data_IF_587905332383
#
_entry.id   IF_587905332383
#
_cell.length_a   1.000
_cell.length_b   1.000
_cell.length_c   1.000
_cell.angle_alpha   90.00
_cell.angle_beta   90.00
_cell.angle_gamma   90.00
#
_symmetry.space_group_name_H-M   'P 1'
#
loop_
_entity.id
_entity.type
_entity.pdbx_description
1 polymer ?
#
# COMPACT_ATOMS: atom_id res chain seq x y z
N UNK A 1 21.85 -28.27 -17.82
CA UNK A 1 21.44 -30.03 -17.22
C UNK A 1 20.33 -28.97 -16.24
N UNK A 2 19.10 -29.46 -16.48
CA UNK A 2 18.12 -29.52 -16.04
C UNK A 2 17.97 -29.33 -14.46
N UNK A 3 17.66 -28.96 -13.48
CA UNK A 3 17.72 -29.34 -11.90
C UNK A 3 16.87 -30.13 -11.86
N UNK A 4 16.55 -31.40 -12.26
CA UNK A 4 16.20 -32.70 -12.25
C UNK A 4 16.09 -33.39 -10.34
N UNK A 5 16.46 -32.56 -9.10
CA UNK A 5 16.35 -32.69 -8.12
C UNK A 5 15.09 -32.24 -7.78
N UNK A 6 14.90 -31.05 -8.05
CA UNK A 6 13.32 -30.66 -7.33
C UNK A 6 12.04 -31.41 -7.31
N UNK A 7 12.29 -31.59 -8.88
CA UNK A 7 11.48 -32.26 -10.03
C UNK A 7 11.03 -33.62 -9.27
N UNK A 8 12.35 -34.59 -9.01
CA UNK A 8 12.36 -35.91 -8.65
C UNK A 8 11.73 -35.96 -7.39
N UNK A 9 12.17 -34.98 -6.28
CA UNK A 9 11.55 -34.83 -4.77
C UNK A 9 10.16 -34.66 -4.85
N UNK A 10 9.60 -33.63 -6.03
CA UNK A 10 8.09 -33.40 -6.23
C UNK A 10 7.55 -35.12 -6.69
N UNK A 11 8.11 -35.54 -7.81
CA UNK A 11 7.45 -36.89 -7.75
C UNK A 11 7.16 -37.95 -6.63
N UNK A 12 8.61 -37.83 -5.44
CA UNK A 12 7.99 -38.63 -4.78
C UNK A 12 6.93 -37.91 -3.78
N UNK A 13 6.68 -36.54 -3.38
CA UNK A 13 5.60 -36.02 -2.71
C UNK A 13 4.36 -36.56 -3.28
N UNK A 14 4.20 -36.58 -4.47
CA UNK A 14 3.12 -37.16 -5.21
C UNK A 14 2.65 -38.60 -5.34
N UNK A 15 4.19 -39.33 -5.21
CA UNK A 15 3.59 -40.70 -4.96
C UNK A 15 3.60 -41.21 -3.52
N UNK A 16 3.48 -40.51 -2.53
CA UNK A 16 3.25 -40.68 -0.96
C UNK A 16 4.89 -41.11 -0.85
N UNK A 17 5.71 -41.16 -1.41
CA UNK A 17 6.77 -41.41 -0.66
C UNK A 17 7.67 -40.84 0.07
N UNK A 18 7.05 -39.40 -0.03
CA UNK A 18 7.45 -38.08 1.00
C UNK A 18 6.32 -37.43 1.31
N UNK A 19 6.68 -36.86 2.57
CA UNK A 19 5.51 -36.08 3.26
C UNK A 19 4.96 -34.37 2.38
N UNK A 20 6.35 -34.04 1.89
CA UNK A 20 6.94 -32.78 1.94
C UNK A 20 8.47 -32.56 1.20
N UNK A 21 8.60 -31.59 0.50
CA UNK A 21 10.29 -30.84 0.35
C UNK A 21 11.13 -30.90 1.35
N UNK A 22 11.89 -31.49 0.81
CA UNK A 22 13.17 -30.96 2.23
C UNK A 22 13.21 -29.62 2.74
N UNK A 23 13.33 -29.31 3.80
CA UNK A 23 13.65 -27.90 4.17
C UNK A 23 15.07 -27.50 3.79
N UNK A 24 16.07 -28.12 3.86
CA UNK A 24 17.42 -28.04 3.44
C UNK A 24 17.14 -27.52 1.80
N UNK A 25 16.96 -28.04 1.05
CA UNK A 25 16.72 -27.91 -0.06
C UNK A 25 16.28 -27.14 -0.77
N UNK A 26 14.82 -26.95 -0.15
CA UNK A 26 13.61 -25.84 -0.82
C UNK A 26 14.62 -24.48 0.14
N UNK A 27 14.85 -24.73 1.02
CA UNK A 27 15.49 -23.37 2.11
C UNK A 27 16.55 -22.86 1.31
N UNK A 28 17.60 -23.69 1.03
CA UNK A 28 19.08 -23.45 0.83
C UNK A 28 19.49 -23.84 -0.43
N UNK A 29 19.09 -24.84 -1.33
CA UNK A 29 19.74 -24.95 -2.69
C UNK A 29 18.83 -24.58 -3.60
N UNK A 30 17.49 -24.56 -3.54
CA UNK A 30 16.53 -24.25 -4.65
C UNK A 30 16.68 -22.60 -5.14
N UNK A 31 17.17 -22.49 -6.38
CA UNK A 31 17.56 -21.38 -7.18
C UNK A 31 15.56 -20.89 -7.73
N UNK A 32 15.26 -19.75 -7.75
CA UNK A 32 14.15 -19.13 -8.22
C UNK A 32 13.90 -19.91 -9.67
N UNK A 33 14.96 -20.10 -10.99
CA UNK A 33 15.34 -20.98 -11.70
C UNK A 33 14.75 -22.49 -11.67
N UNK A 34 15.03 -23.07 -10.48
CA UNK A 34 14.74 -24.66 -10.40
C UNK A 34 12.97 -24.33 -9.68
N UNK A 35 12.50 -23.54 -8.72
CA UNK A 35 11.19 -23.31 -8.32
C UNK A 35 9.95 -22.88 -9.69
N UNK A 36 10.49 -21.98 -10.90
CA UNK A 36 9.88 -22.00 -11.83
C UNK A 36 10.08 -23.25 -12.81
N UNK A 37 10.99 -23.51 -13.17
CA UNK A 37 10.95 -25.06 -13.73
C UNK A 37 10.05 -26.18 -13.05
N UNK A 38 9.42 -26.30 -11.83
CA UNK A 38 9.04 -27.22 -11.10
C UNK A 38 7.67 -26.63 -11.45
N UNK A 39 6.51 -25.19 -11.36
CA UNK A 39 5.79 -24.82 -11.82
C UNK A 39 5.64 -25.35 -12.98
N UNK A 40 6.36 -25.13 -14.37
CA UNK A 40 6.44 -25.50 -15.50
C UNK A 40 6.32 -26.69 -15.47
N UNK A 41 6.77 -27.66 -14.85
CA UNK A 41 6.91 -28.84 -14.89
C UNK A 41 5.16 -29.37 -14.40
N UNK A 42 4.87 -28.59 -13.56
CA UNK A 42 3.07 -28.78 -13.02
C UNK A 42 2.52 -28.60 -13.92
N UNK A 43 2.31 -27.43 -14.74
CA UNK A 43 1.07 -26.65 -15.56
C UNK A 43 1.35 -27.90 -17.27
N UNK A 44 2.48 -28.05 -17.71
CA UNK A 44 2.72 -28.36 -18.73
C UNK A 44 2.31 -30.58 -18.68
N UNK A 45 3.17 -30.97 -17.83
CA UNK A 45 3.41 -32.37 -17.73
C UNK A 45 2.22 -33.14 -16.79
N UNK A 46 1.37 -32.09 -15.66
CA UNK A 46 0.60 -32.72 -14.94
C UNK A 46 -1.06 -31.96 -15.07
N UNK A 47 -1.05 -31.14 -15.15
CA UNK A 47 -2.07 -30.27 -15.77
C UNK A 47 -2.82 -30.41 -16.69
N UNK A 48 -1.27 -30.50 -17.81
CA UNK A 48 -1.82 -30.05 -19.19
C UNK A 48 -2.36 -28.86 -19.82
N UNK A 49 -1.64 -27.45 -18.71
CA UNK A 49 -2.02 -26.38 -18.96
C UNK A 49 -0.98 -25.53 -20.30
N UNK A 50 -2.10 -24.03 -20.75
CA UNK A 50 -0.90 -23.71 -21.41
C UNK A 50 -0.97 -22.50 -20.57
N UNK A 51 0.01 -21.51 -20.81
CA UNK A 51 0.37 -20.43 -19.91
C UNK A 51 -1.11 -19.33 -19.29
N UNK A 52 -1.78 -19.76 -20.14
CA UNK A 52 -2.99 -18.73 -19.81
C UNK A 52 -4.22 -19.68 -19.53
N UNK A 53 -3.84 -20.77 -19.32
CA UNK A 53 -4.75 -21.80 -18.79
C UNK A 53 -4.09 -21.43 -17.33
N UNK A 54 -3.33 -21.99 -16.99
CA UNK A 54 -2.34 -21.30 -15.45
C UNK A 54 -2.69 -19.96 -14.79
N UNK A 55 -2.80 -18.79 -16.23
CA UNK A 55 -3.19 -17.91 -15.27
C UNK A 55 -4.53 -17.71 -14.82
N UNK A 56 -5.50 -18.35 -15.50
CA UNK A 56 -7.03 -17.97 -15.23
C UNK A 56 -7.39 -19.08 -14.32
N UNK A 57 -6.63 -20.57 -14.07
CA UNK A 57 -7.21 -21.58 -13.70
C UNK A 57 -6.87 -21.63 -12.18
N UNK A 58 -5.61 -21.35 -12.01
CA UNK A 58 -4.50 -21.31 -10.83
C UNK A 58 -5.42 -20.81 -9.72
N UNK A 59 -5.88 -21.77 -9.05
CA UNK A 59 -6.41 -21.69 -7.47
C UNK A 59 -5.44 -22.09 -6.18
N UNK A 60 -5.70 -20.99 -5.01
CA UNK A 60 -5.23 -21.58 -3.85
C UNK A 60 -5.19 -23.21 -3.62
N UNK A 61 -6.72 -23.93 -3.88
CA UNK A 61 -7.16 -25.26 -3.86
C UNK A 61 -6.22 -26.19 -4.38
N UNK A 62 -5.84 -26.20 -5.76
CA UNK A 62 -4.97 -26.72 -6.84
C UNK A 62 -3.67 -26.48 -6.32
N UNK A 63 -3.24 -25.81 -5.42
CA UNK A 63 -2.23 -25.13 -5.03
C UNK A 63 -1.70 -25.94 -3.52
N UNK A 64 -2.68 -26.27 -3.27
CA UNK A 64 -2.82 -26.93 -1.85
C UNK A 64 -2.56 -28.54 -2.06
N UNK A 65 -3.39 -29.12 -2.91
CA UNK A 65 -3.89 -30.27 -3.63
C UNK A 65 -2.59 -30.88 -4.03
N UNK A 66 -2.03 -29.82 -4.46
CA UNK A 66 -0.81 -30.45 -5.59
C UNK A 66 0.60 -30.66 -4.68
N UNK A 67 -0.02 -29.92 -2.88
CA UNK A 67 1.51 -29.61 -2.32
C UNK A 67 2.48 -28.34 -2.67
N UNK A 68 1.82 -27.62 -3.76
CA UNK A 68 2.96 -26.60 -3.92
C UNK A 68 2.64 -25.33 -3.41
N UNK A 69 2.95 -25.20 -2.20
CA UNK A 69 2.54 -24.09 -1.08
C UNK A 69 4.54 -23.36 -0.89
N UNK A 70 4.75 -24.55 -0.35
CA UNK A 70 6.28 -24.38 -0.15
C UNK A 70 7.58 -23.86 -1.13
N UNK A 71 6.87 -23.91 -2.73
CA UNK A 71 7.59 -23.75 -3.90
C UNK A 71 7.09 -22.28 -4.02
N UNK A 72 5.84 -22.10 -4.08
CA UNK A 72 4.84 -20.56 -3.76
C UNK A 72 5.53 -19.92 -3.02
N UNK A 73 5.87 -19.73 -1.47
CA UNK A 73 6.41 -18.70 -1.00
C UNK A 73 7.57 -18.52 -1.19
N UNK A 74 8.53 -19.74 -1.89
CA UNK A 74 9.84 -19.16 -2.63
C UNK A 74 9.84 -18.27 -4.06
N UNK A 75 8.85 -17.83 -4.22
CA UNK A 75 8.89 -17.30 -5.21
C UNK A 75 9.20 -15.58 -5.30
N UNK A 76 9.89 -15.13 -5.70
CA UNK A 76 9.73 -13.99 -5.78
C UNK A 76 9.36 -12.65 -6.46
N UNK A 77 8.08 -12.45 -5.83
CA UNK A 77 6.89 -11.20 -6.57
C UNK A 77 7.55 -10.24 -6.22
N UNK A 78 7.29 -8.86 -6.74
CA UNK A 78 6.82 -8.05 -7.14
C UNK A 78 6.08 -7.63 -5.49
N UNK A 79 6.47 -6.12 -5.09
CA UNK A 79 5.63 -5.68 -3.99
C UNK A 79 4.58 -5.58 -3.53
N UNK A 80 3.55 -5.38 -5.22
CA UNK A 80 2.44 -4.81 -5.49
C UNK A 80 2.05 -6.35 -5.22
N UNK A 81 2.06 -7.79 -5.21
CA UNK A 81 1.42 -8.74 -5.08
C UNK A 81 1.31 -9.74 -3.49
N UNK A 82 -0.11 -10.11 -3.04
CA UNK A 82 -0.66 -10.59 -2.19
C UNK A 82 -0.62 -12.51 -2.17
N UNK A 83 0.48 -13.14 -2.36
CA UNK A 83 0.12 -14.55 -2.90
C UNK A 83 -0.57 -15.20 -2.04
N UNK A 84 -1.19 -14.81 -0.88
CA UNK A 84 -2.27 -16.27 -0.51
C UNK A 84 -3.77 -15.12 -0.98
N UNK A 85 -3.23 -14.37 -1.60
CA UNK A 85 -4.87 -14.08 -2.60
C UNK A 85 -4.85 -14.16 -3.44
N UNK A 86 -3.83 -13.94 -4.51
CA UNK A 86 -3.58 -13.55 -5.59
C UNK A 86 -2.27 -14.42 -6.39
N UNK A 87 -3.36 -15.29 -7.24
CA UNK A 87 -2.01 -16.17 -7.88
C UNK A 87 -2.14 -16.23 -9.57
N UNK A 88 -2.85 -15.06 -10.00
CA UNK A 88 -2.69 -14.84 -11.69
C UNK A 88 -1.38 -14.30 -11.65
N UNK A 89 -0.54 -13.88 -10.59
CA UNK A 89 1.05 -13.53 -11.28
C UNK A 89 1.92 -14.65 -11.59
N UNK A 90 1.39 -15.93 -11.02
CA UNK A 90 2.19 -17.07 -11.22
C UNK A 90 2.65 -17.25 -12.31
N UNK A 91 1.48 -17.74 -13.12
CA UNK A 91 1.79 -17.54 -14.43
C UNK A 91 2.69 -16.65 -15.13
N UNK A 92 3.04 -15.46 -15.19
CA UNK A 92 3.75 -14.48 -15.48
C UNK A 92 4.85 -14.66 -14.68
N UNK A 93 5.24 -15.19 -13.46
CA UNK A 93 6.62 -15.71 -12.95
C UNK A 93 7.08 -16.42 -13.63
N UNK A 94 6.72 -17.57 -14.37
CA UNK A 94 6.90 -18.94 -14.61
C UNK A 94 6.99 -18.65 -15.97
N UNK A 95 6.26 -17.90 -17.33
CA UNK A 95 5.94 -17.19 -18.46
C UNK A 95 6.42 -16.14 -18.91
N UNK A 96 7.18 -15.39 -18.31
CA UNK A 96 7.59 -13.97 -18.53
C UNK A 96 7.55 -13.03 -20.18
N UNK A 97 8.00 -14.19 -20.53
CA UNK A 97 7.96 -13.75 -22.37
C UNK A 97 6.53 -14.27 -23.32
N UNK A 98 5.69 -14.98 -22.63
CA UNK A 98 4.42 -15.58 -23.34
C UNK A 98 3.30 -14.58 -22.60
N UNK A 99 3.30 -14.62 -20.99
CA UNK A 99 2.32 -13.84 -19.99
C UNK A 99 2.76 -12.66 -19.79
N UNK A 100 2.31 -11.63 -20.50
CA UNK A 100 2.30 -9.67 -19.83
C UNK A 100 1.51 -9.44 -18.93
N UNK A 101 2.04 -9.19 -17.77
CA UNK A 101 0.95 -8.13 -16.78
C UNK A 101 1.45 -7.12 -16.67
N UNK A 102 1.09 -5.50 -16.76
CA UNK A 102 1.11 -4.70 -16.62
C UNK A 102 1.50 -4.14 -15.39
N UNK A 103 2.15 -3.43 -15.04
CA UNK A 103 2.10 -2.43 -13.24
C UNK A 103 0.81 -1.99 -13.28
N UNK A 104 -0.05 -1.66 -13.82
CA UNK A 104 -1.21 -0.69 -13.92
C UNK A 104 -2.23 -2.00 -13.43
N UNK A 105 -2.14 -3.25 -14.53
CA UNK A 105 -2.94 -4.31 -14.09
C UNK A 105 -2.78 -4.97 -12.50
N UNK A 106 -1.27 -5.36 -12.41
CA UNK A 106 -1.11 -5.15 -10.87
C UNK A 106 -1.44 -4.84 -9.94
N UNK A 107 -1.76 -3.63 -10.10
CA UNK A 107 -2.07 -2.19 -9.27
C UNK A 107 -3.75 -2.37 -9.12
N UNK A 108 -3.91 -2.79 -9.86
CA UNK A 108 -5.23 -2.59 -10.03
C UNK A 108 -6.13 -3.48 -9.23
N UNK A 109 -5.79 -4.97 -9.82
CA UNK A 109 -5.78 -6.11 -8.81
C UNK A 109 -5.96 -6.18 -7.77
N UNK A 110 -4.54 -5.93 -6.67
CA UNK A 110 -4.70 -5.83 -5.54
C UNK A 110 -5.85 -4.36 -4.86
N UNK A 111 -5.68 -3.45 -5.25
CA UNK A 111 -6.78 -2.41 -5.46
C UNK A 111 -8.06 -2.69 -4.98
N UNK A 112 -8.66 -3.44 -6.18
CA UNK A 112 -9.81 -3.99 -6.31
C UNK A 112 -10.21 -4.83 -5.15
N UNK A 113 -9.13 -5.70 -4.66
CA UNK A 113 -9.38 -6.42 -3.23
C UNK A 113 -9.28 -6.27 -2.32
N UNK A 114 -9.11 -4.95 -2.30
CA UNK A 114 -9.00 -4.38 -0.92
C UNK A 114 -10.32 -3.42 -1.27
N UNK A 115 -10.92 -3.02 -2.10
CA UNK A 115 -12.35 -2.41 -2.19
C UNK A 115 -13.64 -2.89 -2.01
N UNK A 116 -13.26 -4.57 -2.52
CA UNK A 116 -14.01 -5.60 -2.29
C UNK A 116 -13.88 -6.18 -1.12
N UNK A 117 -13.23 -5.90 0.44
CA UNK A 117 -12.80 -6.65 1.35
C UNK A 117 -12.21 -7.62 1.64
N UNK A 118 -11.96 -8.37 0.09
CA UNK A 118 -10.95 -9.51 0.03
C UNK A 118 -9.55 -8.84 0.62
N UNK A 119 -8.78 -7.99 0.52
CA UNK A 119 -7.79 -7.96 1.31
C UNK A 119 -8.04 -6.89 1.93
N UNK A 120 -7.88 -7.09 3.42
CA UNK A 120 -8.31 -5.96 4.88
C UNK A 120 -7.17 -5.10 4.79
N UNK A 121 -6.11 -5.17 4.23
CA UNK A 121 -4.88 -4.04 4.27
C UNK A 121 -4.57 -4.27 3.10
N UNK A 122 -3.82 -3.02 2.41
CA UNK A 122 -2.59 -2.96 1.71
C UNK A 122 -1.47 -3.88 1.72
N UNK A 123 -0.64 -4.71 0.51
CA UNK A 123 0.54 -4.95 0.79
C UNK A 123 1.43 -4.09 1.84
N UNK A 124 2.63 -4.27 2.65
CA UNK A 124 3.18 -3.00 3.38
C UNK A 124 4.26 -2.39 2.41
N UNK A 125 4.89 -2.80 1.49
CA UNK A 125 5.19 -1.94 0.49
C UNK A 125 4.39 -0.88 -0.03
N UNK A 126 3.30 -1.20 -0.73
CA UNK A 126 2.59 -0.87 -1.65
C UNK A 126 2.32 0.35 -2.03
N UNK A 127 2.21 1.11 -1.11
CA UNK A 127 2.37 2.92 -1.05
C UNK A 127 3.87 3.47 -0.72
N UNK A 128 4.92 2.31 -0.21
CA UNK A 128 6.25 2.93 0.32
C UNK A 128 7.27 2.78 -0.55
N UNK A 129 8.40 3.01 -1.05
CA UNK A 129 9.12 2.60 -2.18
C UNK A 129 9.16 3.87 -3.29
N UNK A 130 9.94 3.71 -4.57
CA UNK A 130 10.09 4.87 -5.51
C UNK A 130 8.66 4.61 -6.26
N UNK A 131 8.19 3.49 -6.16
CA UNK A 131 7.05 2.91 -6.76
C UNK A 131 5.57 3.70 -6.07
N UNK A 132 5.65 3.82 -4.89
CA UNK A 132 4.09 4.09 -4.40
C UNK A 132 3.63 5.22 -4.34
N UNK A 133 3.89 6.05 -5.43
CA UNK A 133 3.32 7.36 -5.78
C UNK A 133 2.73 6.87 -6.94
N UNK A 134 3.06 6.13 -7.70
CA UNK A 134 3.02 5.60 -9.25
C UNK A 134 1.45 4.52 -9.14
N UNK A 135 1.18 3.86 -7.95
CA UNK A 135 0.61 2.76 -7.34
C UNK A 135 -0.62 3.60 -6.92
N UNK A 136 -0.33 4.49 -6.03
CA UNK A 136 -1.26 5.42 -5.23
C UNK A 136 -2.32 6.38 -6.88
N UNK A 137 -1.43 6.98 -7.56
CA UNK A 137 -2.22 7.69 -8.90
C UNK A 137 -2.81 6.75 -9.51
N UNK A 138 -2.33 5.35 -9.64
CA UNK A 138 -3.20 4.09 -10.88
C UNK A 138 -4.70 4.17 -10.09
N UNK A 139 -4.49 3.85 -8.66
CA UNK A 139 -5.48 3.66 -7.98
C UNK A 139 -6.33 5.06 -7.45
N UNK A 140 -6.06 5.67 -7.52
CA UNK A 140 -6.85 7.22 -7.68
C UNK A 140 -7.90 7.07 -8.66
N UNK A 141 -7.09 7.55 -10.20
CA UNK A 141 -7.74 7.31 -11.41
C UNK A 141 -8.79 6.26 -11.47
N UNK A 142 -8.76 5.13 -11.18
CA UNK A 142 -9.50 3.91 -10.93
C UNK A 142 -10.93 4.06 -10.29
N UNK A 143 -10.34 4.78 -8.95
CA UNK A 143 -11.74 5.65 -8.25
C UNK A 143 -12.34 6.52 -8.98
N UNK A 144 -11.64 7.29 -9.19
CA UNK A 144 -12.56 9.09 -9.94
C UNK A 144 -13.18 8.10 -11.09
N UNK A 145 -12.88 6.95 -12.01
CA UNK A 145 -13.54 6.69 -13.21
C UNK A 145 -14.99 6.14 -12.78
N UNK A 146 -14.52 4.94 -11.69
CA UNK A 146 -15.72 4.41 -11.35
C UNK A 146 -17.06 5.21 -10.12
N UNK A 147 -16.29 6.20 -9.29
CA UNK A 147 -17.73 6.95 -8.16
C UNK A 147 -17.43 8.40 -9.61
N UNK A 148 -16.93 8.59 -10.31
CA UNK A 148 -17.21 9.78 -10.74
C UNK A 148 -17.29 9.97 -12.36
N UNK A 149 -17.61 9.05 -12.78
CA UNK A 149 -17.24 8.48 -14.37
C UNK A 149 -18.13 9.92 -15.32
N UNK A 150 -18.88 10.83 -14.93
CA UNK A 150 -19.11 11.83 -15.44
C UNK A 150 -18.53 13.45 -15.33
N UNK A 151 -17.67 13.54 -14.37
CA UNK A 151 -17.27 14.61 -13.65
C UNK A 151 -16.19 15.04 -14.88
N UNK A 152 -16.32 16.23 -15.29
CA UNK A 152 -14.91 16.66 -16.11
C UNK A 152 -13.60 17.13 -15.32
N UNK A 153 -12.63 17.58 -15.89
CA UNK A 153 -11.34 18.17 -14.91
C UNK A 153 -11.90 19.06 -14.39
N UNK A 154 -12.55 20.38 -14.53
CA UNK A 154 -13.01 21.47 -13.61
C UNK A 154 -13.71 20.96 -12.39
N UNK A 155 -14.60 20.39 -12.52
CA UNK A 155 -15.49 19.80 -11.68
C UNK A 155 -14.60 18.76 -10.52
N UNK A 156 -13.87 17.55 -10.69
CA UNK A 156 -12.82 16.83 -10.37
C UNK A 156 -11.89 18.56 -9.11
N UNK A 157 -11.04 19.40 -9.71
CA UNK A 157 -10.72 20.42 -9.38
C UNK A 157 -11.26 20.78 -8.00
N UNK A 158 -12.47 21.31 -8.44
CA UNK A 158 -13.60 21.90 -7.55
C UNK A 158 -13.83 21.10 -6.12
N UNK A 159 -13.95 19.48 -6.53
CA UNK A 159 -14.06 18.96 -5.40
C UNK A 159 -12.55 18.55 -5.12
N UNK A 160 -11.98 18.32 -4.97
CA UNK A 160 -10.59 18.22 -4.48
C UNK A 160 -9.92 19.74 -4.02
N UNK A 161 -10.06 20.72 -3.81
CA UNK A 161 -9.96 21.77 -3.35
C UNK A 161 -11.12 21.77 -1.90
N UNK A 162 -12.31 20.75 -2.21
CA UNK A 162 -13.47 21.05 -0.58
C UNK A 162 -12.99 19.62 -0.13
N UNK A 163 -12.13 20.07 0.93
CA UNK A 163 -11.64 19.51 1.86
C UNK A 163 -12.18 17.96 2.66
N UNK A 164 -13.33 18.68 3.11
CA UNK A 164 -14.46 17.97 3.25
C UNK A 164 -15.16 16.88 2.72
N UNK A 165 -15.24 16.73 1.18
CA UNK A 165 -15.92 16.31 0.86
C UNK A 165 -14.72 15.17 0.01
N UNK A 166 -13.68 15.10 -0.25
CA UNK A 166 -12.37 14.95 -0.63
C UNK A 166 -12.28 13.99 0.00
N UNK A 167 -12.27 14.32 1.46
CA UNK A 167 -11.09 13.38 2.86
C UNK A 167 -12.61 12.37 2.90
N UNK A 168 -13.76 12.58 2.71
CA UNK A 168 -14.83 11.07 2.58
C UNK A 168 -14.70 10.39 1.80
N UNK A 169 -14.83 10.72 0.03
CA UNK A 169 -14.41 10.00 -0.57
C UNK A 169 -13.13 9.12 -0.74
N UNK A 170 -12.12 10.12 -0.36
CA UNK A 170 -10.68 9.18 -0.41
C UNK A 170 -10.72 8.10 1.25
N UNK A 171 -11.60 8.08 1.73
CA UNK A 171 -12.20 7.33 3.35
C UNK A 171 -12.72 6.05 2.39
N UNK A 172 -13.83 6.27 1.77
CA UNK A 172 -14.60 5.51 1.07
C UNK A 172 -13.74 4.50 0.25
N UNK A 173 -12.99 5.12 -0.63
CA UNK A 173 -12.19 4.46 -1.73
C UNK A 173 -10.73 3.51 -0.89
N UNK A 174 -10.77 3.65 0.21
CA UNK A 174 -9.38 3.31 0.99
C UNK A 174 -8.43 4.02 0.88
N UNK A 175 -8.52 5.43 -0.11
CA UNK A 175 -6.64 6.16 -0.14
C UNK A 175 -6.58 7.60 0.38
N UNK A 176 -7.05 7.12 1.85
CA UNK A 176 -7.10 8.61 2.92
C UNK A 176 -5.83 8.70 3.39
N UNK A 177 -5.36 6.81 4.04
CA UNK A 177 -4.12 7.06 4.42
C UNK A 177 -2.67 6.90 3.21
N UNK A 178 -2.88 6.70 1.98
CA UNK A 178 -2.12 6.75 0.97
C UNK A 178 -1.97 8.25 0.63
N UNK A 179 -3.03 9.25 0.53
CA UNK A 179 -2.77 10.37 -0.02
C UNK A 179 -1.97 11.32 1.45
N UNK A 180 -2.62 11.08 2.59
CA UNK A 180 -2.04 11.46 3.83
C UNK A 180 -0.04 11.52 4.08
N UNK A 181 0.33 10.34 3.47
CA UNK A 181 1.65 9.66 3.86
C UNK A 181 2.57 10.08 2.47
N UNK A 182 2.00 10.68 1.69
CA UNK A 182 2.46 10.68 -0.32
C UNK A 182 2.44 12.10 -0.32
N UNK A 183 1.14 12.44 0.34
CA UNK A 183 1.03 13.84 -1.06
C UNK A 183 0.41 15.10 0.45
N UNK A 184 1.09 16.36 0.47
CA UNK A 184 0.51 17.59 1.15
C UNK A 184 -0.79 17.79 1.33
N UNK A 185 -1.11 17.91 0.47
CA UNK A 185 -2.38 17.90 0.03
C UNK A 185 -3.64 16.93 -0.80
N UNK A 186 -4.85 16.74 -0.86
CA UNK A 186 -5.64 15.51 -1.64
C UNK A 186 -5.46 16.39 -3.22
N UNK A 187 -5.13 17.60 -3.33
CA UNK A 187 -5.32 18.52 -4.94
C UNK A 187 -4.03 18.32 -5.26
N UNK A 188 -2.60 17.99 -4.38
CA UNK A 188 -1.77 17.16 -4.83
C UNK A 188 -1.45 15.57 -5.60
N UNK A 189 -2.54 15.29 -4.87
CA UNK A 189 -2.69 13.45 -5.30
C UNK A 189 -3.55 13.60 -6.43
N UNK A 190 -5.03 14.77 -7.08
CA UNK A 190 -5.26 14.81 -8.36
C UNK A 190 -3.98 15.14 -8.95
N UNK A 191 -3.07 15.84 -8.90
CA UNK A 191 -2.68 16.92 -9.78
C UNK A 191 -1.09 15.73 -10.07
N UNK A 192 -0.92 14.84 -9.51
CA UNK A 192 -0.10 13.89 -9.88
C UNK A 192 -0.32 12.89 -10.41
N UNK A 193 -1.58 12.30 -10.23
CA UNK A 193 -2.41 11.19 -11.44
C UNK A 193 -2.87 11.47 -12.61
N UNK A 194 -3.74 12.57 -12.75
CA UNK A 194 -4.02 13.07 -14.11
C UNK A 194 -2.39 13.03 -15.39
N UNK A 195 -2.92 13.00 -16.57
CA UNK A 195 -2.16 12.80 -17.61
C UNK A 195 -1.38 14.65 -17.96
N UNK A 196 0.12 14.79 -18.35
CA UNK A 196 0.24 15.63 -18.25
C UNK A 196 -0.12 16.91 -19.40
N UNK A 197 -1.33 16.78 -20.57
CA UNK A 197 -2.29 17.65 -21.11
C UNK A 197 -3.46 17.60 -19.98
N UNK A 198 -3.74 17.37 -19.63
CA UNK A 198 -4.51 17.80 -18.32
C UNK A 198 -4.49 18.73 -17.33
N UNK A 199 -2.83 18.06 -16.77
CA UNK A 199 -2.15 18.98 -15.54
C UNK A 199 -1.71 20.31 -16.09
N UNK A 200 -1.31 20.09 -17.38
CA UNK A 200 -1.57 21.91 -18.66
C UNK A 200 -2.33 22.50 -18.41
N UNK A 201 -3.68 22.30 -18.55
CA UNK A 201 -5.15 23.03 -18.52
C UNK A 201 -5.45 23.96 -17.59
N UNK A 202 -4.89 23.09 -16.49
CA UNK A 202 -5.34 23.99 -14.85
C UNK A 202 -3.98 23.81 -14.47
N UNK A 203 -2.87 24.44 -14.29
CA UNK A 203 -1.85 24.42 -14.08
C UNK A 203 -2.00 25.85 -13.36
N UNK A 204 -2.15 26.64 -13.63
CA UNK A 204 -2.66 28.48 -12.91
C UNK A 204 -4.19 28.20 -12.16
N UNK A 205 -4.74 27.32 -11.99
CA UNK A 205 -5.85 27.32 -10.60
C UNK A 205 -5.13 26.34 -9.83
N UNK A 206 -4.34 25.45 -10.30
CA UNK A 206 -3.61 24.38 -9.21
C UNK A 206 -2.72 25.62 -8.61
N UNK A 207 -1.74 26.53 -8.94
CA UNK A 207 -0.91 26.99 -8.17
C UNK A 207 -1.51 27.77 -7.26
N UNK A 208 -2.13 28.81 -8.05
CA UNK A 208 -3.05 29.77 -7.31
C UNK A 208 -3.68 29.04 -5.93
N UNK A 209 -4.72 28.42 -5.87
CA UNK A 209 -4.62 27.21 -5.09
C UNK A 209 -4.18 26.84 -4.06
N UNK A 210 -2.27 26.57 -4.15
CA UNK A 210 -1.41 26.47 -3.19
C UNK A 210 -0.82 27.65 -2.65
N UNK A 211 -1.10 28.37 -3.38
CA UNK A 211 -0.71 29.77 -2.75
C UNK A 211 -1.42 30.40 -1.46
N UNK A 212 -2.71 29.80 -1.60
CA UNK A 212 -3.68 30.36 -0.60
C UNK A 212 -3.68 29.48 0.52
N UNK A 213 -3.07 27.75 0.38
CA UNK A 213 -3.25 27.43 1.13
C UNK A 213 -2.10 27.42 1.95
N UNK A 214 -0.81 28.15 1.57
CA UNK A 214 0.28 28.48 2.37
C UNK A 214 0.29 29.37 2.94
N UNK A 215 -0.53 30.77 2.59
CA UNK A 215 -1.34 31.91 3.72
C UNK A 215 -1.73 31.50 4.11
N UNK A 216 -2.61 30.58 4.09
CA UNK A 216 -3.67 30.51 5.14
C UNK A 216 -2.86 29.49 6.55
N UNK A 217 -1.87 28.57 6.10
CA UNK A 217 -1.01 27.98 7.13
C UNK A 217 -0.02 29.17 7.60
N UNK A 218 0.34 29.90 7.21
CA UNK A 218 0.94 31.40 7.79
C UNK A 218 0.46 31.64 8.95
N UNK A 219 -0.83 32.48 8.47
CA UNK A 219 -1.63 33.15 9.00
C UNK A 219 -2.11 32.51 10.82
N UNK A 220 -1.80 30.98 10.48
CA UNK A 220 -2.81 30.03 11.31
C UNK A 220 -1.58 29.90 12.44
N UNK A 221 -0.23 29.82 11.71
CA UNK A 221 1.04 29.65 12.40
C UNK A 221 1.65 30.99 13.51
N UNK A 222 1.17 32.19 12.78
CA UNK A 222 1.49 33.07 13.61
C UNK A 222 0.19 33.71 14.77
N UNK A 223 -0.55 32.89 14.49
CA UNK A 223 -2.03 33.38 15.32
C UNK A 223 -1.64 32.02 16.82
N UNK A 224 -1.18 30.85 16.00
CA UNK A 224 -0.60 30.21 17.50
C UNK A 224 0.63 30.54 18.26
N UNK A 225 1.72 31.34 17.97
CA UNK A 225 2.72 32.18 18.18
C UNK A 225 2.19 33.04 19.15
N UNK A 226 1.65 34.02 18.84
CA UNK A 226 0.93 35.16 19.61
C UNK A 226 -0.08 34.25 20.54
N UNK A 227 -0.85 33.57 20.45
CA UNK A 227 -1.24 32.80 21.65
C UNK A 227 -0.31 32.24 22.32
N UNK A 228 0.84 31.77 22.23
CA UNK A 228 1.76 30.72 22.87
C UNK A 228 2.23 32.29 23.78
N UNK A 229 2.71 33.04 23.37
CA UNK A 229 3.29 34.03 23.95
C UNK A 229 2.37 35.16 25.06
N UNK A 230 1.39 34.90 24.57
CA UNK A 230 0.21 35.27 25.95
C UNK A 230 -0.06 34.25 26.76
N UNK A 231 -0.27 33.06 26.40
CA UNK A 231 -0.09 32.04 27.41
C UNK A 231 1.02 32.28 28.39
N UNK A 232 2.56 32.35 27.91
CA UNK A 232 3.67 32.72 28.66
C UNK A 232 3.91 33.90 29.45
N UNK A 233 2.95 34.77 29.01
CA UNK A 233 2.88 36.14 29.92
C UNK A 233 2.22 35.98 30.96
N UNK A 234 1.15 35.43 30.93
CA UNK A 234 0.34 35.00 32.13
C UNK A 234 0.51 34.09 32.98
N UNK A 235 2.14 33.55 33.12
CA UNK A 235 2.26 32.19 34.17
C UNK A 235 3.32 33.73 34.30
N UNK A 236 3.44 34.59 35.39
CA UNK A 236 3.93 34.95 36.17
C UNK A 236 3.98 34.58 37.85
N UNK A 237 4.80 34.54 38.43
CA UNK A 237 5.17 33.19 39.60
C UNK A 237 4.18 33.86 40.78
N UNK A 238 3.15 33.36 41.54
CA UNK A 238 2.45 33.29 42.00
C UNK A 238 3.13 32.57 43.41
N UNK A 239 4.94 32.81 43.82
CA UNK A 239 5.77 32.27 44.72
C UNK A 239 6.50 33.10 45.05
N UNK A 240 5.44 34.63 45.63
CA UNK A 240 6.68 35.25 46.23
C UNK A 240 6.05 35.93 47.64
N UNK A 241 5.25 34.99 48.16
CA UNK A 241 4.37 36.04 49.93
C UNK A 241 3.57 34.38 50.56
N UNK A 242 5.13 33.87 51.31
CA UNK A 242 4.57 32.79 52.60
C UNK A 242 5.88 32.67 52.86
N UNK A 243 6.73 33.59 53.69
CA UNK A 243 7.77 33.32 54.59
C UNK A 243 7.86 34.52 55.05
N UNK A 244 6.90 34.80 56.45
CA UNK A 244 7.20 35.26 57.63
C UNK A 244 5.98 35.37 58.72
N UNK A 245 5.82 34.18 59.41
CA UNK A 245 5.28 34.65 60.84
C UNK A 245 5.80 33.21 61.53
N UNK A 246 6.94 32.87 62.00
CA UNK A 246 6.72 32.30 63.02
C UNK A 246 7.11 32.62 64.27
N UNK A 247 6.08 33.24 65.15
CA UNK A 247 6.10 34.16 66.43
C UNK A 247 6.25 32.91 67.38
N UNK A 248 7.28 32.98 68.20
CA UNK A 248 7.14 32.08 69.38
C UNK A 248 5.72 32.35 70.24
N UNK A 249 5.58 31.13 70.70
CA UNK A 249 4.93 31.08 72.57
C UNK A 249 4.70 29.63 72.38
N UNK A 250 4.81 29.47 73.75
CA UNK A 250 5.49 29.35 74.85
C UNK A 250 4.59 28.61 75.79
N UNK A 251 5.92 27.37 76.27
CA UNK A 251 5.85 26.93 77.17
C UNK A 251 4.35 27.31 78.41
N UNK A 252 3.62 25.99 79.22
CA UNK A 252 3.88 25.17 80.44
C UNK A 252 2.96 24.19 80.50
N UNK A 253 3.27 23.35 81.33
CA UNK A 253 2.79 22.83 82.54
C UNK A 253 1.42 21.83 82.03
N UNK A 254 1.41 20.61 82.07
CA UNK A 254 1.16 19.93 83.45
C UNK A 254 1.32 18.30 83.15
#
# INVERSE_FOLDING_TARGET
MQNMGLIIEYEDILLKKRKDFSATYIGQNASQKDIKELFQYVFENLLEWTPEMARDYLTMDIIQKLHLMRPLRKLEYPPEINIDQDLFSVAWMVYPEQIHISRHELVLNVYQKVLSDKLIKYPKKFFLEADGEVNACICLLYAINQEMPSHNIEDLYAFFCNRPKVTRFLRNVRLNAPCHSIFEYPIDFLHAALPDNQKNELCYRYERFKMLLKEQKDIIKKRNEVSSEHEAENKEPIHAKKKRTKGKNGKQNK
#
